data_IF_344897802140
#
_entry.id   IF_344897802140
#
_cell.length_a   1.000
_cell.length_b   1.000
_cell.length_c   1.000
_cell.angle_alpha   90.00
_cell.angle_beta   90.00
_cell.angle_gamma   90.00
#
_symmetry.space_group_name_H-M   'P 1'
#
loop_
_entity.id
_entity.type
_entity.pdbx_description
1 polymer ?
#
# COMPACT_ATOMS: atom_id res chain seq x y z
N UNK A 1 -21.70 41.52 8.42
CA UNK A 1 -21.02 41.32 7.31
C UNK A 1 -20.73 39.81 7.58
N UNK A 2 -21.09 38.76 7.29
CA UNK A 2 -21.24 37.54 7.69
C UNK A 2 -20.04 36.86 7.21
N UNK A 3 -19.05 36.62 8.14
CA UNK A 3 -17.73 36.37 8.10
C UNK A 3 -18.15 34.78 7.85
N UNK A 4 -17.24 34.30 6.44
CA UNK A 4 -17.85 32.75 6.16
C UNK A 4 -16.99 32.10 7.25
N UNK A 5 -17.12 31.26 7.97
CA UNK A 5 -16.58 30.22 8.74
C UNK A 5 -15.36 29.91 8.27
N UNK A 6 -14.21 29.57 8.74
CA UNK A 6 -12.65 29.26 8.64
C UNK A 6 -12.86 27.57 8.63
N UNK A 7 -12.15 27.28 7.73
CA UNK A 7 -12.39 25.83 7.48
C UNK A 7 -11.18 25.45 8.44
N UNK A 8 -11.81 24.90 9.55
CA UNK A 8 -10.89 24.20 10.60
C UNK A 8 -10.18 22.76 9.88
N UNK A 9 -8.92 23.34 10.07
CA UNK A 9 -8.14 22.16 9.60
C UNK A 9 -8.00 20.25 10.45
N UNK A 10 -8.60 20.50 11.94
CA UNK A 10 -9.20 19.39 12.44
C UNK A 10 -10.50 18.63 11.93
N UNK A 11 -10.92 19.10 11.07
CA UNK A 11 -11.69 19.14 10.46
C UNK A 11 -11.84 17.82 9.31
N UNK A 12 -10.42 17.82 8.62
CA UNK A 12 -9.93 17.23 7.38
C UNK A 12 -9.92 16.30 8.29
N UNK A 13 -10.59 15.20 7.20
CA UNK A 13 -10.25 13.63 7.21
C UNK A 13 -9.11 12.50 6.63
N UNK A 14 -7.86 13.67 7.43
CA UNK A 14 -6.50 12.76 6.39
C UNK A 14 -6.75 11.73 6.34
N UNK A 15 -6.89 10.43 7.48
CA UNK A 15 -6.96 8.98 7.24
C UNK A 15 -7.92 8.79 5.72
N UNK A 16 -8.84 9.77 5.34
CA UNK A 16 -9.90 9.22 4.52
C UNK A 16 -8.91 9.89 2.94
N UNK A 17 -8.18 10.90 3.26
CA UNK A 17 -7.81 11.60 2.18
C UNK A 17 -6.40 10.14 1.45
N UNK A 18 -5.78 9.95 3.16
CA UNK A 18 -5.03 8.38 2.66
C UNK A 18 -5.42 7.34 1.96
N UNK A 19 -6.90 6.78 2.23
CA UNK A 19 -7.22 5.75 1.61
C UNK A 19 -7.59 6.30 0.15
N UNK A 20 -8.06 7.27 0.14
CA UNK A 20 -8.46 7.76 -1.52
C UNK A 20 -7.19 8.01 -2.23
N UNK A 21 -6.15 8.23 -1.61
CA UNK A 21 -4.68 8.43 -2.49
C UNK A 21 -4.57 7.18 -3.00
N UNK A 22 -4.47 6.27 -2.03
CA UNK A 22 -4.16 4.82 -1.83
C UNK A 22 -4.95 4.00 -2.99
N UNK A 23 -6.29 3.91 -2.83
CA UNK A 23 -7.24 3.41 -3.94
C UNK A 23 -6.74 4.50 -5.32
N UNK A 24 -6.93 5.55 -5.77
CA UNK A 24 -5.74 6.41 -6.61
C UNK A 24 -4.61 5.31 -7.07
N UNK A 25 -3.95 5.23 -6.39
CA UNK A 25 -2.60 4.54 -6.62
C UNK A 25 -2.68 3.39 -7.03
N UNK A 26 -3.47 2.67 -6.83
CA UNK A 26 -4.02 1.25 -7.09
C UNK A 26 -4.37 0.91 -8.52
N UNK A 27 -5.56 1.94 -8.73
CA UNK A 27 -5.60 2.04 -10.11
C UNK A 27 -4.75 2.16 -11.17
N UNK A 28 -4.13 3.23 -10.55
CA UNK A 28 -2.69 3.85 -11.39
C UNK A 28 -1.61 2.68 -12.24
N UNK A 29 -1.69 1.83 -10.73
CA UNK A 29 -0.48 0.27 -10.95
C UNK A 29 -0.96 -0.68 -11.83
N UNK A 30 -2.72 -0.66 -11.67
CA UNK A 30 -3.18 -1.54 -12.48
C UNK A 30 -3.59 -1.04 -14.10
N UNK A 31 -3.71 -0.09 -14.26
CA UNK A 31 -3.87 0.29 -15.44
C UNK A 31 -2.04 0.37 -16.24
N UNK A 32 -1.18 0.83 -15.79
CA UNK A 32 -0.23 0.58 -15.93
C UNK A 32 0.92 -1.06 -16.82
N UNK A 33 0.28 -1.88 -15.55
CA UNK A 33 0.19 -3.28 -15.62
C UNK A 33 -0.47 -3.71 -16.83
N UNK A 34 -1.41 -3.36 -17.67
CA UNK A 34 -2.93 -3.59 -17.96
C UNK A 34 -1.94 -2.83 -19.75
N UNK A 35 -1.73 -1.95 -19.23
CA UNK A 35 -0.87 -0.94 -20.77
C UNK A 35 1.02 -1.93 -21.04
N UNK A 36 1.34 -1.92 -20.19
CA UNK A 36 2.61 -2.91 -20.38
C UNK A 36 2.20 -4.27 -20.80
N UNK A 37 1.08 -4.74 -20.96
CA UNK A 37 0.54 -6.40 -21.15
C UNK A 37 0.52 -5.99 -22.34
N UNK A 38 -0.38 -4.66 -22.68
CA UNK A 38 -0.98 -4.37 -24.14
C UNK A 38 0.09 -3.99 -25.00
N UNK A 39 1.04 -3.80 -25.01
CA UNK A 39 2.00 -2.97 -25.70
C UNK A 39 3.10 -4.07 -25.69
N UNK A 40 2.73 -5.61 -25.25
CA UNK A 40 4.07 -6.72 -25.69
C UNK A 40 3.84 -7.16 -27.50
N UNK A 41 4.96 -7.30 -27.84
CA UNK A 41 4.62 -7.86 -29.12
C UNK A 41 3.60 -9.59 -29.65
N UNK A 42 3.48 -9.66 -29.23
CA UNK A 42 2.39 -11.05 -28.75
C UNK A 42 1.23 -10.77 -27.69
N UNK A 43 0.31 -10.92 -28.17
CA UNK A 43 -1.07 -10.71 -27.69
C UNK A 43 -1.10 -11.37 -25.83
N UNK A 44 -1.13 -11.20 -25.35
CA UNK A 44 -1.32 -11.43 -23.44
C UNK A 44 -3.01 -11.15 -23.42
N UNK A 45 -3.19 -12.51 -23.00
CA UNK A 45 -5.01 -12.72 -22.70
C UNK A 45 -4.74 -11.43 -20.89
N UNK A 46 -4.04 -11.50 -20.12
CA UNK A 46 -4.33 -11.22 -19.04
C UNK A 46 -4.12 -9.76 -19.26
N UNK A 47 -4.07 -8.78 -20.56
CA UNK A 47 -4.33 -7.39 -20.66
C UNK A 47 -5.70 -6.82 -20.39
N UNK A 48 -6.42 -8.35 -20.73
CA UNK A 48 -8.10 -8.20 -20.29
C UNK A 48 -8.24 -8.92 -19.51
N UNK A 49 -7.96 -8.93 -17.99
CA UNK A 49 -8.26 -9.79 -17.05
C UNK A 49 -9.93 -9.78 -17.06
N UNK A 50 -9.96 -11.33 -16.48
CA UNK A 50 -11.33 -11.63 -15.87
C UNK A 50 -11.32 -11.62 -14.53
N UNK A 51 -10.07 -11.71 -13.89
CA UNK A 51 -10.34 -11.60 -12.25
C UNK A 51 -8.80 -11.10 -12.15
N UNK A 52 -8.49 -10.29 -11.38
CA UNK A 52 -7.23 -9.69 -10.37
C UNK A 52 -7.47 -9.62 -8.88
N UNK A 53 -6.23 -10.34 -8.84
CA UNK A 53 -5.92 -10.60 -7.56
C UNK A 53 -4.97 -9.52 -6.78
N UNK A 54 -5.39 -8.83 -5.65
CA UNK A 54 -4.60 -8.17 -4.78
C UNK A 54 -4.25 -8.31 -3.80
N UNK A 55 -2.89 -8.81 -3.28
CA UNK A 55 -2.27 -9.49 -1.99
C UNK A 55 -1.29 -8.00 -1.57
N UNK A 56 -1.85 -7.46 -0.30
CA UNK A 56 -1.49 -7.00 0.69
C UNK A 56 -0.31 -7.36 1.53
N UNK A 57 1.18 -6.49 1.94
CA UNK A 57 1.55 -7.13 2.86
C UNK A 57 1.35 -8.00 4.32
N UNK A 58 2.48 -8.78 5.14
CA UNK A 58 2.26 -9.29 6.24
C UNK A 58 1.89 -8.03 7.10
N UNK A 59 1.03 -8.75 7.99
CA UNK A 59 1.12 -8.13 9.38
C UNK A 59 2.21 -7.00 9.80
N UNK A 60 2.88 -7.80 10.23
CA UNK A 60 4.32 -7.23 10.46
C UNK A 60 5.39 -5.96 9.85
N UNK A 61 4.86 -6.32 8.85
CA UNK A 61 5.20 -5.15 7.53
C UNK A 61 4.49 -3.76 8.75
N UNK A 62 3.38 -3.72 9.27
CA UNK A 62 3.23 -2.46 9.62
C UNK A 62 3.50 -1.90 11.28
N UNK A 63 3.67 -2.95 11.67
CA UNK A 63 5.30 -2.89 13.33
C UNK A 63 5.95 -1.93 12.44
N UNK A 64 6.96 -2.37 11.32
CA UNK A 64 7.75 -1.81 11.01
C UNK A 64 7.65 -0.21 10.36
N UNK A 65 6.55 -0.18 9.84
CA UNK A 65 5.99 1.46 9.39
C UNK A 65 5.99 2.06 10.38
N UNK A 66 5.32 1.76 11.54
CA UNK A 66 5.21 2.52 12.82
C UNK A 66 6.44 3.24 13.23
N UNK A 67 7.03 1.90 12.87
CA UNK A 67 8.45 2.43 13.94
C UNK A 67 9.10 3.54 13.31
N UNK A 68 9.01 3.44 11.78
CA UNK A 68 9.40 4.45 11.18
C UNK A 68 8.56 6.24 11.44
N UNK A 69 7.88 5.67 11.24
CA UNK A 69 6.19 6.71 11.54
C UNK A 69 6.65 7.63 12.96
N UNK A 70 6.78 6.72 13.76
CA UNK A 70 8.03 7.63 15.32
C UNK A 70 9.17 7.96 15.55
N UNK A 71 10.28 7.37 15.02
CA UNK A 71 11.58 7.54 14.36
C UNK A 71 11.84 8.50 13.96
N UNK A 72 11.03 8.43 12.82
CA UNK A 72 11.77 9.45 11.55
C UNK A 72 12.28 8.27 10.73
N UNK A 73 13.05 8.74 9.18
CA UNK A 73 13.31 7.99 8.05
C UNK A 73 14.92 7.95 8.57
N UNK A 74 15.16 7.55 9.78
CA UNK A 74 16.64 7.59 9.84
C UNK A 74 16.99 5.69 9.65
N UNK A 75 17.42 5.02 9.21
CA UNK A 75 17.42 3.60 9.03
C UNK A 75 18.10 2.97 10.28
N UNK A 76 18.97 3.42 10.97
CA UNK A 76 20.13 3.19 11.89
C UNK A 76 18.90 2.86 13.77
N UNK A 77 17.93 4.34 13.62
CA UNK A 77 17.09 4.17 14.81
C UNK A 77 16.52 3.61 14.45
N UNK A 78 15.46 3.45 13.26
CA UNK A 78 14.16 2.67 13.42
C UNK A 78 15.17 0.66 13.30
N UNK A 79 16.18 0.71 12.84
CA UNK A 79 16.61 -0.97 12.90
C UNK A 79 16.87 -1.17 14.16
N UNK A 80 17.38 -0.07 15.47
CA UNK A 80 17.43 -0.04 17.23
C UNK A 80 16.22 -0.58 17.38
N UNK A 81 15.30 0.17 16.90
CA UNK A 81 13.64 -0.17 17.67
C UNK A 81 13.06 -0.95 17.71
N UNK A 82 13.23 -1.85 16.26
CA UNK A 82 12.49 -2.78 15.74
C UNK A 82 13.27 -3.95 15.93
N UNK A 83 14.28 -3.70 16.14
CA UNK A 83 15.12 -5.36 16.96
C UNK A 83 15.23 -5.29 18.48
N UNK A 84 14.48 -4.48 18.68
CA UNK A 84 13.66 -4.72 20.25
C UNK A 84 12.78 -5.61 20.35
N UNK A 85 12.11 -5.70 19.45
CA UNK A 85 10.80 -7.04 19.47
C UNK A 85 11.31 -8.22 18.78
N UNK A 86 11.28 -9.06 19.60
CA UNK A 86 11.35 -10.63 19.32
C UNK A 86 11.20 -11.08 17.73
N UNK A 87 9.99 -11.01 17.85
CA UNK A 87 9.72 -11.59 16.67
C UNK A 87 9.86 -10.92 15.40
N UNK A 88 10.39 -9.30 15.26
CA UNK A 88 11.03 -8.37 13.85
C UNK A 88 12.43 -9.43 13.97
N UNK A 89 13.16 -9.42 15.48
CA UNK A 89 14.54 -9.99 15.37
C UNK A 89 14.54 -11.07 14.79
N UNK A 90 13.67 -12.13 14.99
CA UNK A 90 13.79 -13.60 14.47
C UNK A 90 14.16 -13.44 12.42
N UNK A 91 13.37 -12.55 11.89
CA UNK A 91 13.48 -11.99 10.62
C UNK A 91 14.39 -11.67 10.30
N UNK A 92 15.31 -10.66 10.88
CA UNK A 92 16.98 -10.58 10.44
C UNK A 92 16.74 -10.10 8.72
N UNK A 93 17.57 -10.43 8.20
CA UNK A 93 17.86 -9.70 6.38
C UNK A 93 16.35 -9.22 5.99
N UNK A 94 15.36 -10.10 5.81
CA UNK A 94 13.82 -9.72 5.25
C UNK A 94 13.39 -8.00 6.21
N UNK A 95 13.65 -8.45 7.20
CA UNK A 95 13.43 -6.91 8.50
C UNK A 95 14.15 -5.84 8.24
N UNK A 96 15.63 -5.87 7.92
CA UNK A 96 16.71 -4.96 7.02
C UNK A 96 16.07 -4.51 5.99
N UNK A 97 15.86 -5.36 5.01
CA UNK A 97 15.77 -4.87 4.08
C UNK A 97 13.92 -4.18 3.55
N UNK A 98 13.19 -4.23 4.37
CA UNK A 98 12.22 -3.67 4.42
C UNK A 98 11.94 -2.68 5.14
N UNK A 99 12.81 -1.80 6.24
CA UNK A 99 13.72 -0.73 6.75
C UNK A 99 13.91 -0.21 5.54
N UNK A 100 14.83 -0.37 4.64
CA UNK A 100 15.69 0.23 3.70
C UNK A 100 14.61 0.98 2.69
N UNK A 101 14.14 0.22 2.42
CA UNK A 101 12.76 0.04 1.32
C UNK A 101 11.94 1.56 1.95
N UNK A 102 11.15 1.39 2.92
CA UNK A 102 10.31 2.24 3.70
C UNK A 102 10.64 3.42 4.25
N UNK A 103 12.43 3.47 4.42
CA UNK A 103 12.96 4.63 4.73
C UNK A 103 12.87 5.62 3.28
N UNK A 104 13.24 5.27 2.32
CA UNK A 104 13.27 5.77 0.97
C UNK A 104 11.83 6.14 0.51
N UNK A 105 10.76 5.24 0.84
CA UNK A 105 9.35 5.68 1.11
C UNK A 105 9.18 7.08 1.67
N UNK A 106 9.31 6.93 3.27
CA UNK A 106 9.00 7.96 3.75
C UNK A 106 9.74 9.43 3.79
N UNK A 107 10.97 9.16 3.50
CA UNK A 107 11.88 10.62 2.99
C UNK A 107 11.08 11.70 2.19
N UNK A 108 10.49 11.57 1.14
CA UNK A 108 9.73 12.35 0.37
C UNK A 108 8.30 13.13 1.11
N UNK A 109 7.98 12.65 2.19
CA UNK A 109 6.89 12.67 2.65
C UNK A 109 6.77 13.21 4.11
N UNK A 110 5.88 14.16 4.32
CA UNK A 110 5.87 14.58 5.94
C UNK A 110 5.65 13.93 6.74
N UNK A 111 5.44 14.31 7.70
CA UNK A 111 5.18 13.43 9.04
C UNK A 111 3.92 13.42 9.58
N UNK A 112 2.87 13.87 9.26
CA UNK A 112 1.32 14.22 9.33
C UNK A 112 0.91 13.55 7.41
N UNK A 113 1.55 13.42 6.80
CA UNK A 113 1.22 12.58 5.66
C UNK A 113 1.30 11.01 6.31
N UNK A 114 2.83 10.74 6.95
CA UNK A 114 3.16 9.58 7.13
C UNK A 114 2.27 8.71 8.20
N UNK A 115 1.72 9.64 9.56
CA UNK A 115 1.04 9.45 10.82
C UNK A 115 -0.50 8.81 9.93
N UNK A 116 -1.21 9.82 8.63
CA UNK A 116 -1.50 9.61 8.27
C UNK A 116 -1.85 8.13 7.16
N UNK A 117 -0.90 7.73 6.43
CA UNK A 117 -1.08 6.44 6.04
C UNK A 117 -1.22 5.45 7.41
N UNK A 118 -0.26 5.67 8.58
CA UNK A 118 0.18 4.91 9.92
C UNK A 118 -1.70 4.21 10.63
N UNK A 119 -2.43 4.98 10.02
CA UNK A 119 -3.82 4.88 10.03
C UNK A 119 -4.38 4.17 9.29
N UNK A 120 -4.10 4.11 8.81
CA UNK A 120 -4.97 3.23 7.67
C UNK A 120 -4.91 1.85 7.28
N UNK A 121 -5.87 1.37 7.61
CA UNK A 121 -5.75 -0.02 7.32
C UNK A 121 -5.63 -0.64 5.78
N UNK A 122 -4.74 -0.83 4.97
CA UNK A 122 -4.90 -1.12 3.91
C UNK A 122 -5.60 -2.26 2.98
N UNK A 123 -5.67 -3.17 3.66
CA UNK A 123 -6.31 -4.65 3.20
C UNK A 123 -7.87 -4.37 3.12
N UNK A 124 -8.66 -3.39 4.67
CA UNK A 124 -9.63 -3.11 4.74
C UNK A 124 -10.21 -2.00 3.54
N UNK A 125 -9.12 -0.97 3.51
CA UNK A 125 -9.29 -0.29 2.27
C UNK A 125 -9.40 -0.32 1.04
N UNK A 126 -8.53 -1.38 0.15
CA UNK A 126 -9.39 -2.07 -1.02
C UNK A 126 -10.41 -2.53 -0.86
N UNK A 127 -10.68 -3.87 -0.04
CA UNK A 127 -12.23 -4.54 0.52
C UNK A 127 -13.36 -3.30 0.45
N UNK A 128 -13.28 -2.16 0.96
CA UNK A 128 -14.43 -1.18 0.41
C UNK A 128 -14.24 -0.74 -0.73
N UNK A 129 -13.52 -0.79 -1.37
CA UNK A 129 -13.33 -0.11 -2.88
C UNK A 129 -13.68 -1.53 -4.02
N UNK A 130 -13.61 -2.51 -3.19
CA UNK A 130 -13.81 -3.40 -4.65
C UNK A 130 -15.13 -3.41 -5.66
N UNK A 131 -15.67 -2.98 -5.47
CA UNK A 131 -17.63 -2.61 -5.98
C UNK A 131 -16.77 -1.35 -6.86
N UNK A 132 -16.35 -0.56 -6.92
CA UNK A 132 -15.79 0.10 -7.32
C UNK A 132 -14.78 -0.06 -8.42
N UNK A 133 -13.99 -0.84 -7.88
CA UNK A 133 -12.37 -1.34 -8.55
C UNK A 133 -13.14 -2.53 -9.70
N UNK A 134 -14.23 -3.48 -9.29
CA UNK A 134 -14.90 -4.79 -10.40
C UNK A 134 -15.57 -3.64 -11.68
N UNK A 135 -15.99 -2.41 -11.45
CA UNK A 135 -16.52 -1.65 -12.16
C UNK A 135 -15.71 -1.17 -13.30
N UNK A 136 -14.41 -0.11 -12.62
CA UNK A 136 -13.32 0.07 -13.20
C UNK A 136 -12.69 -0.65 -14.31
N UNK A 137 -12.49 -1.85 -13.93
CA UNK A 137 -11.61 -3.29 -14.82
C UNK A 137 -12.12 -3.71 -15.52
N UNK A 138 -14.03 -4.26 -15.04
CA UNK A 138 -14.99 -5.17 -15.45
C UNK A 138 -14.28 -6.44 -15.24
N UNK A 139 -13.92 -6.42 -14.09
CA UNK A 139 -13.06 -7.92 -13.65
C UNK A 139 -13.87 -8.31 -12.40
N UNK A 140 -13.71 -9.60 -11.83
CA UNK A 140 -13.95 -9.83 -10.41
C UNK A 140 -12.38 -9.47 -9.82
N UNK A 141 -12.96 -8.89 -8.78
CA UNK A 141 -11.39 -8.33 -7.87
C UNK A 141 -11.68 -9.49 -6.36
N UNK A 142 -10.48 -9.62 -5.85
CA UNK A 142 -10.26 -10.47 -4.92
C UNK A 142 -8.98 -9.65 -3.82
N UNK A 143 -8.84 -9.36 -2.68
CA UNK A 143 -8.28 -8.65 -1.32
C UNK A 143 -7.30 -9.95 -0.68
N UNK A 144 -6.50 -10.70 -0.66
CA UNK A 144 -6.00 -10.82 0.48
C UNK A 144 -4.48 -10.50 0.67
N UNK A 145 -4.63 -10.96 2.47
CA UNK A 145 -2.92 -10.26 3.18
C UNK A 145 -2.18 -11.38 2.93
N UNK A 146 -1.09 -11.36 2.42
CA UNK A 146 -0.26 -12.53 2.30
C UNK A 146 0.32 -12.88 3.88
N UNK A 147 0.86 -14.24 4.06
CA UNK A 147 1.29 -14.59 4.90
C UNK A 147 3.14 -15.21 4.69
N UNK A 148 2.97 -14.93 3.74
CA UNK A 148 4.65 -15.55 3.03
C UNK A 148 5.47 -14.76 3.26
N UNK A 149 6.51 -14.93 4.00
CA UNK A 149 7.57 -13.90 4.03
C UNK A 149 8.75 -13.76 2.66
N UNK A 150 8.43 -14.25 1.45
CA UNK A 150 9.13 -14.23 0.23
C UNK A 150 8.27 -13.33 -0.38
N UNK A 151 6.56 -12.94 -0.17
CA UNK A 151 6.12 -12.03 -1.37
C UNK A 151 6.69 -10.43 -1.61
N UNK A 152 6.23 -10.15 -2.48
CA UNK A 152 7.03 -9.06 -2.68
C UNK A 152 6.22 -7.28 -2.56
N UNK A 153 4.62 -8.25 -1.97
CA UNK A 153 4.34 -6.89 -1.03
C UNK A 153 4.73 -5.87 -0.33
N UNK A 154 4.87 -4.89 -0.29
CA UNK A 154 5.15 -4.14 1.17
C UNK A 154 4.24 -2.72 1.22
N UNK A 155 4.09 -2.61 2.74
CA UNK A 155 3.16 -1.35 2.82
C UNK A 155 2.83 -0.70 1.92
N UNK A 156 1.85 -0.10 1.59
CA UNK A 156 1.34 0.96 0.21
C UNK A 156 1.34 0.37 -1.04
N UNK A 157 2.13 -0.56 -1.04
CA UNK A 157 2.52 -1.51 -2.54
C UNK A 157 1.56 -3.12 -2.56
N UNK A 158 0.83 -3.28 -2.82
CA UNK A 158 0.63 -4.38 -3.34
C UNK A 158 0.99 -5.40 -3.94
N UNK A 159 0.97 -6.58 -3.96
CA UNK A 159 1.28 -7.19 -5.51
C UNK A 159 -0.17 -7.35 -6.20
N UNK A 160 0.18 -7.33 -7.28
CA UNK A 160 -1.46 -7.05 -8.43
C UNK A 160 -1.02 -8.73 -8.96
N UNK A 161 -2.28 -9.34 -9.61
CA UNK A 161 -1.97 -10.20 -10.26
C UNK A 161 -3.21 -10.37 -11.00
N UNK A 162 -2.87 -9.99 -12.67
CA UNK A 162 -4.09 -10.23 -13.54
C UNK A 162 -3.95 -11.37 -13.95
N UNK A 163 -5.27 -11.97 -13.82
CA UNK A 163 -5.77 -12.85 -14.25
C UNK A 163 -6.78 -13.21 -15.61
N UNK A 164 -6.82 -14.05 -16.73
CA UNK A 164 -7.71 -13.77 -17.80
C UNK A 164 -8.14 -15.64 -18.18
N UNK A 165 -9.58 -15.93 -17.99
CA UNK A 165 -10.16 -17.32 -18.26
C UNK A 165 -9.98 -17.55 -19.68
N UNK A 166 -9.40 -18.87 -19.90
CA UNK A 166 -8.58 -18.97 -21.31
C UNK A 166 -9.84 -20.01 -22.09
#
# INVERSE_FOLDING_TARGET
>A
MASWPAVDDNHINRPLEASETQIGRLVDDIQDIQQSLSNADEYIPAADPDHIEITTAPSWHRAVFESIVQEGADQAEVMSTVMQNPELRKRGNAVNDLVGELVKFARGRDEKELEALASVNEEETYRRAVTFLEREFDATINISQTTDASASAIPFRPEIDLQANQ
#
